data_IF_223488207739
#
_entry.id   IF_223488207739
#
_cell.length_a   1.000
_cell.length_b   1.000
_cell.length_c   1.000
_cell.angle_alpha   90.00
_cell.angle_beta   90.00
_cell.angle_gamma   90.00
#
_symmetry.space_group_name_H-M   'P 1'
#
loop_
_entity.id
_entity.type
_entity.pdbx_description
1 polymer ?
#
# COMPACT_ATOMS: atom_id res chain seq x y z
N UNK A 1 28.37 17.03 -8.31
CA UNK A 1 28.08 15.84 -9.00
C UNK A 1 28.27 14.84 -7.63
N UNK A 2 27.75 14.29 -7.41
CA UNK A 2 27.42 13.00 -6.71
C UNK A 2 27.40 11.70 -7.38
N UNK A 3 28.48 11.17 -7.77
CA UNK A 3 28.07 10.16 -8.86
C UNK A 3 27.36 8.77 -7.29
N UNK A 4 26.56 8.43 -7.28
CA UNK A 4 25.55 7.42 -7.14
C UNK A 4 26.40 6.18 -7.44
N UNK A 5 26.83 5.48 -6.49
CA UNK A 5 27.83 4.12 -6.08
C UNK A 5 26.87 3.36 -7.28
N UNK A 6 27.41 2.27 -7.39
CA UNK A 6 26.62 1.32 -8.65
C UNK A 6 26.09 0.56 -7.55
N UNK A 7 26.28 0.00 -6.50
CA UNK A 7 25.88 -0.59 -5.91
C UNK A 7 24.52 0.21 -5.00
N UNK A 8 24.37 1.28 -4.43
CA UNK A 8 23.04 2.28 -4.66
C UNK A 8 22.03 1.97 -5.63
N UNK A 9 22.63 2.03 -6.77
CA UNK A 9 21.77 1.89 -7.82
C UNK A 9 20.58 0.61 -8.17
N UNK A 10 21.85 -0.25 -7.66
CA UNK A 10 21.16 -1.57 -7.63
C UNK A 10 19.95 -1.74 -6.41
N UNK A 11 20.40 -1.41 -5.16
CA UNK A 11 19.56 -1.16 -4.39
C UNK A 11 18.49 -0.61 -4.70
N UNK A 12 18.27 0.55 -5.43
CA UNK A 12 17.01 1.30 -5.92
C UNK A 12 16.58 0.06 -6.61
N UNK A 13 16.74 0.03 -7.36
CA UNK A 13 16.27 -1.36 -8.61
C UNK A 13 15.33 -2.23 -8.00
N UNK A 14 16.01 -3.02 -7.30
CA UNK A 14 15.65 -3.81 -6.27
C UNK A 14 14.27 -3.39 -5.62
N UNK A 15 14.45 -2.26 -4.81
CA UNK A 15 13.44 -1.78 -4.20
C UNK A 15 12.22 -1.51 -5.00
N UNK A 16 12.53 -1.01 -5.71
CA UNK A 16 11.45 -0.33 -7.28
C UNK A 16 10.77 -1.73 -8.08
N UNK A 17 11.34 -2.62 -7.94
CA UNK A 17 10.53 -3.59 -8.35
C UNK A 17 10.19 -4.39 -6.84
N UNK A 18 10.70 -4.52 -5.93
CA UNK A 18 9.32 -5.11 -4.61
C UNK A 18 8.02 -4.25 -4.68
N UNK A 19 8.54 -2.98 -4.15
CA UNK A 19 7.61 -2.15 -4.74
C UNK A 19 6.39 -2.16 -6.17
N UNK A 20 6.66 -2.50 -6.70
CA UNK A 20 5.56 -2.93 -7.99
C UNK A 20 5.31 -4.44 -7.99
N UNK A 21 5.44 -5.17 -7.56
CA UNK A 21 5.42 -6.59 -7.65
C UNK A 21 4.23 -6.22 -6.27
N UNK A 22 4.68 -5.67 -4.96
CA UNK A 22 3.56 -5.28 -3.72
C UNK A 22 2.11 -4.71 -4.48
N UNK A 23 2.52 -3.44 -4.85
CA UNK A 23 1.24 -3.01 -5.94
C UNK A 23 0.29 -3.89 -6.67
N UNK A 24 1.19 -4.81 -7.33
CA UNK A 24 0.64 -5.95 -7.99
C UNK A 24 -0.01 -7.07 -7.65
N UNK A 25 0.39 -7.60 -6.46
CA UNK A 25 -0.05 -8.59 -5.61
C UNK A 25 -1.29 -8.01 -5.07
N UNK A 26 -1.45 -6.63 -4.50
CA UNK A 26 -2.30 -5.75 -3.77
C UNK A 26 -3.57 -5.80 -4.61
N UNK A 27 -3.55 -5.56 -5.97
CA UNK A 27 -5.23 -5.86 -6.64
C UNK A 27 -5.62 -6.91 -6.65
N UNK A 28 -5.36 -7.99 -6.00
CA UNK A 28 -6.01 -9.43 -6.19
C UNK A 28 -7.29 -8.86 -4.88
N UNK A 29 -6.35 -8.77 -3.55
CA UNK A 29 -7.22 -8.17 -2.55
C UNK A 29 -8.19 -6.68 -3.07
N UNK A 30 -7.75 -6.26 -3.52
CA UNK A 30 -8.31 -4.79 -3.83
C UNK A 30 -9.68 -4.59 -4.63
N UNK A 31 -9.32 -5.79 -5.58
CA UNK A 31 -10.75 -6.42 -6.48
C UNK A 31 -11.28 -7.59 -5.72
N UNK A 32 -11.80 -7.71 -4.98
CA UNK A 32 -12.16 -8.64 -4.50
C UNK A 32 -13.59 -8.55 -3.60
N UNK A 33 -14.97 -9.38 -3.70
CA UNK A 33 -16.15 -9.16 -3.45
C UNK A 33 -16.08 -9.17 -2.09
N UNK A 34 -15.50 -9.40 -1.51
CA UNK A 34 -15.36 -9.84 -0.03
C UNK A 34 -14.62 -8.14 0.24
N UNK A 35 -13.85 -7.64 0.00
CA UNK A 35 -13.01 -6.95 0.28
C UNK A 35 -14.42 -5.19 0.14
N UNK A 36 -14.77 -5.74 -0.76
CA UNK A 36 -15.73 -4.82 -1.57
C UNK A 36 -16.75 -4.59 -0.40
N UNK A 37 -17.26 -5.53 -0.03
CA UNK A 37 -18.76 -6.05 0.80
C UNK A 37 -18.15 -5.12 2.45
N UNK A 38 -17.09 -5.34 2.14
CA UNK A 38 -16.55 -5.23 4.03
C UNK A 38 -16.75 -3.41 3.84
N UNK A 39 -16.87 -2.50 2.96
CA UNK A 39 -16.79 -0.98 2.75
C UNK A 39 -18.38 -1.10 2.61
N UNK A 40 -19.06 -1.84 1.91
CA UNK A 40 -20.79 -1.68 1.30
C UNK A 40 -21.48 -1.68 2.90
N UNK A 41 -21.01 -2.93 3.46
CA UNK A 41 -22.06 -2.89 4.64
C UNK A 41 -21.21 -2.85 5.91
N UNK A 42 -20.18 -2.17 6.04
CA UNK A 42 -19.26 -1.93 8.11
C UNK A 42 -19.57 -3.03 7.99
N UNK A 43 -18.73 -4.73 7.55
CA UNK A 43 -19.06 -5.85 8.42
C UNK A 43 -17.50 -6.27 9.00
N UNK A 44 -17.12 -5.22 10.04
CA UNK A 44 -15.74 -4.99 10.10
C UNK A 44 -15.23 -6.56 11.16
N UNK A 45 -16.14 -6.96 11.73
CA UNK A 45 -16.26 -7.77 12.81
C UNK A 45 -16.23 -9.40 11.79
N UNK A 46 -17.26 -9.83 11.32
CA UNK A 46 -16.97 -10.94 10.37
C UNK A 46 -15.94 -10.87 9.49
N UNK A 47 -15.54 -9.67 8.48
CA UNK A 47 -14.03 -9.50 7.60
C UNK A 47 -13.40 -9.87 8.42
N UNK A 48 -12.75 -9.51 9.43
CA UNK A 48 -11.25 -9.54 10.53
C UNK A 48 -11.41 -11.05 10.66
N UNK A 49 -12.38 -11.73 11.52
CA UNK A 49 -12.61 -13.11 11.69
C UNK A 49 -12.61 -14.11 10.40
N UNK A 50 -12.54 -13.62 8.84
CA UNK A 50 -12.17 -14.36 8.01
C UNK A 50 -11.13 -14.49 7.40
N UNK A 51 -10.71 -13.15 7.62
CA UNK A 51 -9.47 -12.84 6.50
C UNK A 51 -8.40 -12.15 7.08
N UNK A 52 -8.34 -11.15 8.47
CA UNK A 52 -7.03 -10.30 9.06
C UNK A 52 -6.67 -11.36 10.26
N UNK A 53 -5.73 -12.43 9.55
CA UNK A 53 -4.62 -12.99 10.48
C UNK A 53 -3.27 -12.48 10.28
N UNK A 54 -2.78 -12.75 11.40
CA UNK A 54 -0.98 -12.47 11.67
C UNK A 54 -0.68 -13.16 9.90
N UNK A 55 -0.81 -14.81 10.09
CA UNK A 55 -0.41 -15.80 9.12
C UNK A 55 -0.82 -14.94 7.54
N UNK A 56 -1.98 -13.96 7.15
CA UNK A 56 -2.37 -13.80 6.63
C UNK A 56 -1.14 -12.34 5.93
N UNK A 57 -0.49 -11.88 7.35
CA UNK A 57 0.79 -10.65 6.95
C UNK A 57 1.84 -11.89 6.06
N UNK A 58 2.17 -13.26 7.17
CA UNK A 58 3.37 -13.58 6.75
C UNK A 58 3.30 -14.06 5.19
N UNK A 59 2.16 -14.64 4.80
CA UNK A 59 1.57 -15.02 3.45
C UNK A 59 2.10 -14.17 2.30
N UNK A 60 1.02 -12.87 2.64
CA UNK A 60 1.67 -11.74 1.72
C UNK A 60 2.71 -11.30 1.76
N UNK A 61 3.95 -11.27 3.31
CA UNK A 61 4.88 -10.77 3.01
C UNK A 61 4.90 -9.56 3.28
N UNK A 62 4.00 -9.18 4.19
CA UNK A 62 3.50 -7.60 4.43
C UNK A 62 4.03 -7.60 6.35
N UNK A 63 3.94 -6.13 6.40
CA UNK A 63 4.08 -5.92 7.85
C UNK A 63 2.75 -4.50 8.49
N UNK A 64 2.05 -4.29 7.57
CA UNK A 64 1.21 -3.46 7.55
C UNK A 64 -0.09 -4.19 6.38
N UNK A 65 -1.80 -4.10 6.89
CA UNK A 65 -2.40 -4.23 5.65
C UNK A 65 -3.53 -2.97 6.70
N UNK A 66 -4.21 -2.27 5.36
CA UNK A 66 -5.12 -1.44 6.02
C UNK A 66 -6.09 -0.79 4.84
N UNK A 67 -7.27 -0.66 5.77
CA UNK A 67 -8.74 -0.76 5.00
C UNK A 67 -8.88 1.22 5.17
N UNK A 68 -9.53 1.85 3.81
CA UNK A 68 -9.99 2.77 4.03
C UNK A 68 -10.25 3.53 3.64
N UNK A 69 -11.39 4.57 3.86
CA UNK A 69 -12.51 4.79 3.49
C UNK A 69 -12.33 6.13 2.39
N UNK A 70 -13.11 6.47 1.53
CA UNK A 70 -12.82 7.32 0.67
C UNK A 70 -12.48 8.47 1.23
N UNK A 71 -13.23 9.03 2.61
CA UNK A 71 -12.42 10.41 2.79
C UNK A 71 -11.37 10.22 3.71
N UNK A 72 -10.39 9.08 3.61
CA UNK A 72 -9.15 8.83 4.61
C UNK A 72 -9.13 8.37 6.07
N UNK A 73 -10.23 7.78 6.19
CA UNK A 73 -10.11 7.41 7.56
C UNK A 73 -9.62 5.62 7.42
N UNK A 74 -9.17 5.27 8.71
CA UNK A 74 -9.11 3.84 8.85
C UNK A 74 -10.24 3.50 9.14
N UNK A 75 -10.41 2.12 8.33
CA UNK A 75 -11.74 1.05 8.57
C UNK A 75 -11.42 0.59 9.69
N UNK A 76 -10.43 -0.18 9.57
CA UNK A 76 -9.07 -1.61 9.98
C UNK A 76 -8.25 -1.70 9.45
N UNK A 77 -7.39 -2.42 10.41
CA UNK A 77 -6.33 -2.53 9.92
C UNK A 77 -5.64 -4.29 10.56
N UNK A 78 -4.43 -4.75 10.11
CA UNK A 78 -3.54 -5.58 10.48
C UNK A 78 -2.13 -5.08 10.82
N UNK A 79 -1.47 -5.85 11.78
CA UNK A 79 0.23 -5.02 11.71
C UNK A 79 0.79 -5.97 12.32
N UNK A 80 2.01 -6.32 12.29
CA UNK A 80 2.66 -7.50 13.11
C UNK A 80 2.74 -6.66 14.67
N UNK A 81 2.53 -6.05 14.95
CA UNK A 81 2.82 -5.57 16.55
C UNK A 81 1.30 -5.81 17.17
N UNK A 82 1.95 -6.76 18.49
CA UNK A 82 1.06 -7.79 18.79
C UNK A 82 -0.27 -7.25 19.58
N UNK A 83 -0.12 -5.82 19.71
CA UNK A 83 -1.31 -4.95 20.82
C UNK A 83 -1.97 -4.16 19.90
N UNK A 84 -3.48 -4.28 19.72
CA UNK A 84 -4.42 -3.52 19.25
C UNK A 84 -4.29 -1.98 18.91
N UNK A 85 -3.39 -1.44 20.15
CA UNK A 85 -2.76 0.03 20.49
C UNK A 85 -1.81 0.59 19.57
N UNK A 86 -0.61 -0.29 19.76
CA UNK A 86 0.39 -0.43 18.42
C UNK A 86 0.53 -0.80 17.25
N UNK A 87 -0.65 -1.23 16.89
CA UNK A 87 -1.00 -1.56 15.73
C UNK A 87 -2.05 -0.55 15.48
N UNK A 88 -2.97 0.28 15.94
CA UNK A 88 -3.39 1.29 15.92
C UNK A 88 -2.67 2.68 15.26
N UNK A 89 -1.46 2.94 16.50
CA UNK A 89 -0.74 3.87 16.49
C UNK A 89 0.44 3.71 15.26
N UNK A 90 1.14 2.58 14.46
CA UNK A 90 1.34 2.35 13.71
C UNK A 90 0.56 2.74 12.09
N UNK A 91 -0.48 2.08 12.47
CA UNK A 91 -1.93 2.24 10.99
C UNK A 91 -2.23 4.04 11.23
N UNK A 92 -2.05 4.84 12.07
CA UNK A 92 -2.14 6.36 12.06
C UNK A 92 -1.53 7.07 11.65
N UNK A 93 0.14 6.36 12.00
CA UNK A 93 1.17 6.70 11.70
C UNK A 93 1.45 7.22 9.86
N UNK A 94 1.37 5.74 9.51
CA UNK A 94 0.90 5.46 8.21
C UNK A 94 0.16 6.14 7.09
N UNK A 95 -1.24 5.93 7.16
CA UNK A 95 -2.24 6.62 6.83
C UNK A 95 -2.31 8.13 7.12
N UNK A 96 -1.83 8.72 7.92
CA UNK A 96 -1.35 10.28 8.38
C UNK A 96 -0.33 10.80 7.12
N UNK A 97 0.47 9.92 6.57
CA UNK A 97 1.52 9.83 5.66
C UNK A 97 0.79 11.57 4.87
N UNK A 98 1.15 12.50 4.66
CA UNK A 98 0.80 13.74 3.82
C UNK A 98 0.67 13.34 2.26
N UNK A 99 1.62 12.46 1.60
CA UNK A 99 0.94 12.45 0.45
C UNK A 99 0.34 11.12 0.02
N UNK A 100 -0.04 10.12 1.20
CA UNK A 100 -1.13 9.70 0.65
C UNK A 100 -2.38 10.07 0.81
N UNK A 101 -2.72 10.91 2.02
CA UNK A 101 -3.80 11.78 1.84
C UNK A 101 -4.37 12.63 0.67
N UNK A 102 -2.99 13.29 0.48
CA UNK A 102 -3.15 14.12 -0.95
C UNK A 102 -3.90 13.44 -2.31
N UNK A 103 -3.27 11.87 -2.28
CA UNK A 103 -3.19 11.58 -3.19
C UNK A 103 -4.90 10.87 -3.26
N UNK A 104 -5.23 10.41 -2.33
CA UNK A 104 -6.92 10.28 -1.75
C UNK A 104 -7.42 11.49 -1.87
N UNK A 105 -7.60 12.86 -1.71
CA UNK A 105 -8.52 13.54 -1.90
C UNK A 105 -8.13 14.51 -3.14
N UNK A 106 -7.19 13.89 -4.07
CA UNK A 106 -7.15 14.33 -5.27
C UNK A 106 -8.18 13.49 -6.09
N UNK A 107 -7.76 11.81 -5.73
CA UNK A 107 -8.22 10.94 -6.63
C UNK A 107 -9.96 11.24 -6.43
N UNK A 108 -10.71 11.33 -5.04
CA UNK A 108 -11.72 11.52 -4.48
C UNK A 108 -12.44 12.41 -5.64
N UNK A 109 -12.25 13.70 -6.36
CA UNK A 109 -12.58 14.47 -6.77
C UNK A 109 -12.75 14.00 -8.64
N UNK A 110 -12.10 12.94 -8.92
CA UNK A 110 -12.03 12.68 -10.07
C UNK A 110 -13.43 11.57 -10.35
N UNK A 111 -13.79 11.32 -11.68
CA UNK A 111 -14.60 10.02 -11.88
C UNK A 111 -13.76 8.75 -11.37
N UNK A 112 -14.76 8.11 -11.09
CA UNK A 112 -13.98 6.38 -10.12
C UNK A 112 -13.22 6.02 -10.64
N UNK A 113 -13.79 5.69 -12.40
CA UNK A 113 -13.00 4.78 -13.46
C UNK A 113 -11.54 5.53 -13.54
N UNK A 114 -11.34 6.78 -13.15
CA UNK A 114 -9.83 7.38 -13.23
C UNK A 114 -8.85 7.30 -12.05
N UNK A 115 -9.66 6.54 -11.06
CA UNK A 115 -8.98 6.55 -9.72
C UNK A 115 -7.57 5.78 -9.76
N UNK A 116 -6.21 5.95 -9.65
CA UNK A 116 -5.00 5.48 -9.96
C UNK A 116 -4.60 5.13 -8.09
N UNK A 117 -3.94 3.72 -8.36
CA UNK A 117 -3.16 3.72 -7.41
C UNK A 117 -1.75 4.41 -6.98
N UNK A 118 -1.21 4.53 -5.65
CA UNK A 118 -0.21 5.04 -5.68
C UNK A 118 0.56 3.63 -4.96
N UNK A 119 2.12 3.81 -5.75
CA UNK A 119 3.06 2.72 -4.63
C UNK A 119 4.31 3.28 -4.60
N UNK A 120 5.26 3.66 -3.99
CA UNK A 120 6.43 4.01 -3.47
C UNK A 120 7.16 3.75 -2.40
N UNK A 121 8.13 4.25 -2.15
CA UNK A 121 8.76 4.50 -1.02
C UNK A 121 8.62 5.40 -0.06
N UNK A 122 8.51 5.53 0.92
CA UNK A 122 8.40 6.30 2.28
C UNK A 122 9.14 6.29 3.22
N UNK A 123 9.87 7.50 4.07
CA UNK A 123 10.38 7.80 5.59
C UNK A 123 8.68 8.06 6.09
N UNK A 124 8.92 7.16 7.50
CA UNK A 124 7.95 7.52 7.94
C UNK A 124 8.80 7.33 9.58
N UNK A 125 8.75 7.93 10.43
CA UNK A 125 9.84 8.24 11.70
C UNK A 125 10.88 7.94 11.03
N UNK A 126 11.49 7.07 11.35
CA UNK A 126 13.01 6.86 11.38
C UNK A 126 13.21 5.34 10.52
N UNK A 127 11.75 4.81 10.29
CA UNK A 127 11.83 3.68 9.17
C UNK A 127 11.66 4.16 7.40
N UNK A 128 12.36 3.38 6.95
CA UNK A 128 11.96 3.11 5.36
C UNK A 128 10.44 2.11 4.86
N UNK A 129 9.64 2.40 4.60
CA UNK A 129 8.28 1.79 4.34
C UNK A 129 8.09 1.73 2.83
N UNK A 130 8.26 0.79 2.00
CA UNK A 130 7.42 0.37 0.82
C UNK A 130 5.95 0.21 0.80
N UNK A 131 4.98 1.22 0.47
CA UNK A 131 3.91 1.46 0.55
C UNK A 131 3.28 1.19 -0.99
N UNK A 132 2.12 0.64 -1.03
CA UNK A 132 1.10 0.49 -2.02
C UNK A 132 -0.42 0.86 -1.53
N UNK A 133 -1.01 1.86 -2.59
CA UNK A 133 -2.06 2.01 -2.17
C UNK A 133 -3.20 1.99 -3.32
N UNK A 134 -4.55 1.02 -3.23
CA UNK A 134 -4.87 0.69 -4.26
C UNK A 134 -6.61 1.01 -3.84
N UNK A 135 -7.44 1.43 -4.90
CA UNK A 135 -8.43 1.79 -5.17
C UNK A 135 -9.38 0.40 -4.92
N UNK A 136 -10.48 -0.14 -4.10
CA UNK A 136 -11.27 -1.21 -4.06
C UNK A 136 -12.00 -1.03 -4.80
N UNK A 137 -12.41 -2.13 -5.15
CA UNK A 137 -13.38 -2.79 -6.49
C UNK A 137 -14.16 -4.15 -6.14
N UNK A 138 -15.42 -4.18 -6.50
CA UNK A 138 -15.65 -6.02 -7.02
C UNK A 138 -14.65 -6.23 -8.06
N UNK A 139 -15.17 -7.76 -8.12
CA UNK A 139 -14.25 -8.50 -8.44
C UNK A 139 -13.89 -8.65 -10.22
N UNK A 140 -15.52 -7.71 -10.64
CA UNK A 140 -15.45 -7.78 -11.99
C UNK A 140 -15.48 -6.61 -12.80
N UNK A 141 -14.98 -5.26 -11.60
CA UNK A 141 -14.26 -3.82 -11.63
C UNK A 141 -15.44 -3.41 -12.21
N UNK A 142 -16.83 -3.84 -12.43
CA UNK A 142 -18.20 -3.03 -12.94
C UNK A 142 -18.54 -2.13 -11.83
N UNK A 143 -18.49 -1.94 -11.08
CA UNK A 143 -18.99 -0.76 -10.20
C UNK A 143 -18.18 -0.04 -9.38
N UNK A 144 -18.35 1.09 -8.79
CA UNK A 144 -17.62 2.83 -8.41
C UNK A 144 -16.60 1.67 -7.04
N UNK A 145 -15.53 2.54 -7.10
CA UNK A 145 -14.63 1.57 -5.90
C UNK A 145 -15.13 2.49 -4.85
N UNK A 146 -15.30 1.98 -4.07
CA UNK A 146 -16.23 2.08 -2.46
C UNK A 146 -14.68 2.45 -1.15
N UNK A 147 -13.22 2.60 -1.63
CA UNK A 147 -12.75 2.27 -0.70
C UNK A 147 -11.27 2.69 -0.89
N UNK A 148 -10.37 2.05 0.05
CA UNK A 148 -8.77 2.10 -0.28
C UNK A 148 -8.47 1.29 0.28
N UNK A 149 -7.03 0.34 -0.27
CA UNK A 149 -6.73 -1.00 0.33
C UNK A 149 -4.91 -0.86 0.41
N UNK A 150 -4.58 -0.01 1.49
CA UNK A 150 -2.96 0.15 1.82
C UNK A 150 -2.17 -1.50 2.28
N UNK A 151 -1.31 -1.41 1.57
CA UNK A 151 -0.39 -2.25 1.97
C UNK A 151 1.02 -1.74 1.78
N UNK A 152 1.88 -2.34 3.25
CA UNK A 152 3.06 -1.44 4.15
C UNK A 152 3.93 -2.95 4.32
N UNK A 153 4.81 -2.62 3.61
CA UNK A 153 6.72 -3.34 4.52
C UNK A 153 7.62 -2.15 5.11
N UNK A 154 7.81 -2.63 5.99
CA UNK A 154 8.93 -2.11 6.56
C UNK A 154 10.63 -2.66 5.96
N UNK A 155 10.95 -1.86 5.31
CA UNK A 155 12.18 -1.81 4.18
C UNK A 155 13.50 -2.30 5.45
N UNK A 156 13.28 -0.88 6.40
CA UNK A 156 14.43 -0.78 7.33
C UNK A 156 14.74 -2.23 8.16
N UNK A 157 13.30 -2.99 8.63
CA UNK A 157 13.82 -3.71 9.36
C UNK A 157 14.26 -5.30 8.16
N UNK A 158 13.58 -5.19 7.11
CA UNK A 158 14.39 -6.39 5.91
C UNK A 158 15.31 -6.28 5.27
N UNK A 159 16.24 -4.51 5.46
CA UNK A 159 17.24 -4.63 4.77
C UNK A 159 18.35 -3.71 6.01
N UNK A 160 18.57 -4.23 6.99
CA UNK A 160 19.52 -3.37 7.95
C UNK A 160 20.65 -3.01 7.42
N UNK A 161 21.19 -1.73 7.35
CA UNK A 161 22.49 -1.37 7.65
C UNK A 161 23.02 -0.37 6.04
N UNK A 162 22.94 -0.45 5.05
CA UNK A 162 22.88 -0.43 4.18
C UNK A 162 22.45 0.67 3.36
N UNK A 163 20.85 0.26 3.36
CA UNK A 163 19.60 1.16 3.58
C UNK A 163 19.45 2.02 4.15
N UNK A 164 19.79 2.14 5.12
CA UNK A 164 19.57 3.16 5.99
C UNK A 164 20.58 4.90 5.18
N UNK A 165 21.92 4.29 4.63
CA UNK A 165 22.99 5.25 4.66
C UNK A 165 22.59 5.69 3.20
N UNK A 166 22.00 4.71 2.46
CA UNK A 166 21.71 5.10 1.20
C UNK A 166 20.39 6.27 0.83
N UNK A 167 19.61 6.35 1.94
CA UNK A 167 18.40 6.82 2.12
C UNK A 167 18.90 8.17 2.86
N UNK A 168 19.47 8.17 3.69
CA UNK A 168 19.64 9.57 4.29
C UNK A 168 20.98 10.61 3.37
N UNK A 169 21.14 10.10 1.87
CA UNK A 169 22.09 10.82 1.05
C UNK A 169 20.97 11.31 -0.12
N UNK A 170 20.03 10.72 -0.08
CA UNK A 170 18.73 11.16 -1.30
C UNK A 170 17.37 11.25 -0.72
N UNK A 171 17.09 12.69 -0.23
CA UNK A 171 15.77 13.13 -0.22
C UNK A 171 14.53 12.56 -0.92
N UNK A 172 14.85 11.54 -1.99
CA UNK A 172 13.97 11.70 -2.74
C UNK A 172 13.48 10.36 -2.83
N UNK A 173 12.08 10.35 -2.41
CA UNK A 173 11.26 9.14 -2.48
C UNK A 173 10.68 8.63 -3.59
N UNK A 174 10.94 7.63 -4.08
CA UNK A 174 10.38 7.80 -5.50
C UNK A 174 9.28 6.90 -5.06
N UNK A 175 7.89 7.78 -5.88
CA UNK A 175 6.85 7.39 -6.27
C UNK A 175 6.42 7.11 -7.42
N UNK A 176 5.58 5.86 -7.43
CA UNK A 176 4.94 6.03 -9.31
C UNK A 176 3.53 5.80 -8.65
N UNK A 177 2.52 6.46 -9.99
CA UNK A 177 1.08 6.42 -9.89
C UNK A 177 0.69 5.53 -10.92
N UNK A 178 -0.23 4.61 -10.64
CA UNK A 178 -0.77 3.76 -11.75
C UNK A 178 -2.53 3.55 -12.17
N UNK A 179 -2.62 4.06 -13.49
CA UNK A 179 -3.93 3.78 -13.58
C UNK A 179 -4.45 1.96 -13.90
N UNK A 180 -5.65 2.03 -13.07
CA UNK A 180 -6.15 0.60 -13.16
C UNK A 180 -6.38 -0.41 -13.76
N UNK A 181 -7.05 0.73 -15.03
CA UNK A 181 -7.28 0.38 -16.22
C UNK A 181 -5.78 -0.29 -17.51
N UNK A 182 -5.00 0.51 -17.25
CA UNK A 182 -3.58 0.00 -17.71
C UNK A 182 -3.65 -1.30 -17.05
N UNK A 183 -2.77 -1.94 -16.51
CA UNK A 183 -2.85 -3.06 -15.51
C UNK A 183 -3.78 -3.93 -16.01
N UNK A 184 -5.43 -3.89 -16.15
CA UNK A 184 -5.65 -4.99 -16.69
C UNK A 184 -5.88 -5.64 -18.31
N UNK A 185 -5.38 -4.42 -18.73
CA UNK A 185 -4.75 -4.65 -20.11
C UNK A 185 -3.18 -5.19 -20.27
N UNK A 186 -2.61 -5.45 -19.62
CA UNK A 186 -1.10 -6.23 -19.50
C UNK A 186 -1.43 -7.55 -19.25
N UNK A 187 -2.11 -7.76 -18.29
CA UNK A 187 -3.02 -9.56 -17.67
C UNK A 187 -3.62 -10.18 -19.24
N UNK A 188 -3.91 -9.65 -20.23
CA UNK A 188 -4.16 -10.09 -21.46
C UNK A 188 -3.55 -10.40 -22.06
N UNK A 189 -2.18 -10.52 -22.11
CA UNK A 189 -1.46 -10.72 -23.30
C UNK A 189 -0.17 -11.37 -23.15
N UNK A 190 -0.59 -12.55 -21.93
CA UNK A 190 -0.02 -13.74 -21.49
C UNK A 190 -1.23 -14.96 -22.39
#
# INVERSE_FOLDING_TARGET
NMEIDHSSQQAIAVIDMMVTQQEGSSYDWAYWDETYDLFAHRDIAGYSERNLYVETLDALNLDLMSFITLDGQSLVSLSRENTPESSSSLNNKVVSVPLLQQHILAMNSKLDVHRESLAGIFKINDNIWGLSLAPVRNSEGDRPSNGWMLWGRNLSERFPGDFKAMMSANNTLVTKSFNPVDHAKTKSID
#
